data_IF_988598420924
#
_entry.id   IF_988598420924
#
_cell.length_a   1.000
_cell.length_b   1.000
_cell.length_c   1.000
_cell.angle_alpha   90.00
_cell.angle_beta   90.00
_cell.angle_gamma   90.00
#
_symmetry.space_group_name_H-M   'P 1'
#
loop_
_entity.id
_entity.type
_entity.pdbx_description
1 polymer ?
#
# COMPACT_ATOMS: atom_id res chain seq x y z
N UNK A 1 -38.33 16.09 6.44
CA UNK A 1 -37.66 15.52 7.66
C UNK A 1 -37.81 14.03 7.90
N UNK A 2 -36.59 13.59 8.18
CA UNK A 2 -36.75 11.96 8.28
C UNK A 2 -37.05 11.90 9.92
N UNK A 3 -37.86 10.40 9.92
CA UNK A 3 -38.00 10.38 11.25
C UNK A 3 -36.78 9.29 11.88
N UNK A 4 -36.55 9.63 13.44
CA UNK A 4 -35.56 8.85 13.67
C UNK A 4 -36.14 8.51 15.28
N UNK A 5 -36.83 6.81 15.17
CA UNK A 5 -37.56 6.89 16.50
C UNK A 5 -38.96 7.51 16.63
N UNK A 6 -38.95 8.37 17.41
CA UNK A 6 -40.01 9.58 17.83
C UNK A 6 -39.56 11.25 17.24
N UNK A 7 -38.99 10.89 16.66
CA UNK A 7 -38.72 12.27 17.01
C UNK A 7 -38.58 12.72 14.59
N UNK A 8 -39.09 13.90 14.37
CA UNK A 8 -38.90 14.18 13.64
C UNK A 8 -37.88 15.43 13.43
N UNK A 9 -36.60 15.05 12.32
CA UNK A 9 -35.23 15.73 12.15
C UNK A 9 -35.41 15.99 10.39
N UNK A 10 -34.50 17.37 10.90
CA UNK A 10 -34.55 17.71 9.27
C UNK A 10 -33.63 17.19 8.86
N UNK A 11 -33.88 16.87 7.48
CA UNK A 11 -32.12 15.95 6.45
C UNK A 11 -31.55 16.94 5.86
N UNK A 12 -30.23 16.63 5.84
CA UNK A 12 -29.28 17.87 5.15
C UNK A 12 -28.64 17.12 3.77
N UNK A 13 -29.12 17.32 2.75
CA UNK A 13 -28.56 16.61 1.38
C UNK A 13 -27.16 16.06 1.01
N UNK A 14 -26.18 17.45 2.49
CA UNK A 14 -24.64 16.49 2.50
C UNK A 14 -24.28 15.47 3.46
N UNK A 15 -25.18 15.29 3.88
CA UNK A 15 -25.46 14.04 5.25
C UNK A 15 -24.68 12.78 4.49
N UNK A 16 -23.64 12.22 5.25
CA UNK A 16 -23.42 11.17 4.72
C UNK A 16 -23.06 9.55 5.76
N UNK A 17 -23.26 8.77 5.89
CA UNK A 17 -23.11 7.93 7.15
C UNK A 17 -22.01 6.50 6.72
N UNK A 18 -21.16 6.74 7.14
CA UNK A 18 -20.03 5.33 7.17
C UNK A 18 -20.29 4.64 8.27
N UNK A 19 -20.46 3.35 8.32
CA UNK A 19 -20.00 2.15 9.51
C UNK A 19 -19.39 1.67 9.21
N UNK A 20 -18.73 0.93 10.58
CA UNK A 20 -17.41 0.65 10.41
C UNK A 20 -17.43 -0.86 11.45
N UNK A 21 -16.93 -1.72 11.32
CA UNK A 21 -17.17 -2.76 12.50
C UNK A 21 -15.79 -3.84 12.33
N UNK A 22 -15.09 -4.52 13.42
CA UNK A 22 -14.17 -4.92 13.66
C UNK A 22 -14.75 -6.80 13.62
N UNK A 23 -15.44 -7.24 13.16
CA UNK A 23 -16.03 -8.59 13.30
C UNK A 23 -15.88 -8.49 11.42
N UNK A 24 -14.74 -10.31 11.55
CA UNK A 24 -14.54 -10.16 10.32
C UNK A 24 -15.53 -10.73 9.46
N UNK A 25 -16.31 -11.41 9.70
CA UNK A 25 -17.79 -12.00 8.71
C UNK A 25 -18.55 -11.74 9.55
N UNK A 26 -19.28 -10.24 9.96
CA UNK A 26 -20.59 -11.05 10.59
C UNK A 26 -21.82 -11.21 9.89
N UNK A 27 -22.57 -11.77 10.39
CA UNK A 27 -23.97 -12.11 9.31
C UNK A 27 -24.91 -10.67 9.46
N UNK A 28 -25.04 -10.29 8.04
CA UNK A 28 -26.10 -8.89 7.64
C UNK A 28 -26.94 -10.29 6.54
N UNK A 29 -28.67 -9.57 7.53
CA UNK A 29 -29.74 -10.09 6.98
C UNK A 29 -29.27 -9.29 5.24
N UNK A 30 -30.12 -10.30 4.29
CA UNK A 30 -30.32 -9.83 2.97
C UNK A 30 -30.78 -8.38 2.12
N UNK A 31 -31.53 -8.09 3.13
CA UNK A 31 -32.11 -6.64 3.50
C UNK A 31 -31.30 -5.32 3.32
N UNK A 32 -30.31 -5.69 4.62
CA UNK A 32 -29.29 -5.02 4.41
C UNK A 32 -28.19 -4.82 4.00
N UNK A 33 -27.91 -5.87 3.33
CA UNK A 33 -26.91 -6.32 1.95
C UNK A 33 -27.05 -5.45 0.56
N UNK A 34 -28.26 -5.54 0.29
CA UNK A 34 -29.06 -4.91 -0.47
C UNK A 34 -28.95 -3.18 -0.43
N UNK A 35 -29.07 -2.99 0.98
CA UNK A 35 -28.86 -1.22 1.14
C UNK A 35 -27.80 -0.92 1.07
N UNK A 36 -26.90 -1.83 1.43
CA UNK A 36 -25.18 -1.16 1.45
C UNK A 36 -24.24 -1.86 1.02
N UNK A 37 -23.56 -0.85 0.68
CA UNK A 37 -22.09 -1.53 -0.31
C UNK A 37 -21.24 -1.98 1.07
N UNK A 38 -20.60 -3.31 0.94
CA UNK A 38 -20.03 -3.89 1.67
C UNK A 38 -18.56 -3.80 1.87
N UNK A 39 -17.73 -2.66 1.93
CA UNK A 39 -15.90 -2.59 1.81
C UNK A 39 -15.37 -3.77 3.11
N UNK A 40 -14.36 -4.56 2.39
CA UNK A 40 -13.75 -5.48 2.72
C UNK A 40 -12.24 -4.95 2.83
N UNK A 41 -11.97 -4.58 4.43
CA UNK A 41 -10.36 -3.96 4.45
C UNK A 41 -9.51 -5.76 5.06
N UNK A 42 -9.99 -6.98 4.86
CA UNK A 42 -9.43 -7.59 5.24
C UNK A 42 -7.42 -8.06 4.55
N UNK A 43 -6.77 -7.96 5.16
CA UNK A 43 -5.21 -7.69 4.60
C UNK A 43 -5.22 -9.21 3.86
N UNK A 44 -5.04 -9.26 2.97
CA UNK A 44 -4.64 -9.95 2.22
C UNK A 44 -2.98 -10.68 1.81
N UNK A 45 -2.81 -11.93 0.91
CA UNK A 45 -1.35 -12.77 1.29
C UNK A 45 -0.55 -11.56 0.33
N UNK A 46 -1.07 -10.91 -0.68
CA UNK A 46 -0.14 -10.03 -1.72
C UNK A 46 -0.02 -8.74 -1.27
N UNK A 47 -1.51 -8.39 -0.18
CA UNK A 47 -1.13 -6.64 0.10
C UNK A 47 -0.23 -6.72 1.50
N UNK A 48 -0.60 -7.94 1.81
CA UNK A 48 0.74 -7.92 3.05
C UNK A 48 1.77 -8.24 2.80
N UNK A 49 2.04 -9.06 1.81
CA UNK A 49 3.80 -9.20 1.20
C UNK A 49 4.02 -7.75 0.81
N UNK A 50 3.15 -7.13 -0.23
CA UNK A 50 3.94 -5.83 -0.58
C UNK A 50 4.13 -4.71 0.38
N UNK A 51 3.57 -4.98 1.62
CA UNK A 51 3.70 -3.85 2.84
C UNK A 51 5.05 -4.11 3.68
N UNK A 52 5.33 -5.66 3.72
CA UNK A 52 6.52 -5.96 4.14
C UNK A 52 7.67 -6.18 3.68
N UNK A 53 7.48 -6.22 1.96
CA UNK A 53 8.62 -5.85 1.15
C UNK A 53 8.97 -4.00 1.04
N UNK A 54 8.12 -3.59 1.07
CA UNK A 54 8.90 -1.92 1.41
C UNK A 54 9.26 -1.94 2.85
N UNK A 55 9.03 -2.27 4.03
CA UNK A 55 9.50 -2.39 5.52
C UNK A 55 10.88 -2.91 5.34
N UNK A 56 11.13 -3.99 4.23
CA UNK A 56 12.77 -4.56 3.99
C UNK A 56 13.19 -3.63 3.43
N UNK A 57 12.81 -3.26 2.24
CA UNK A 57 13.72 -2.16 1.47
C UNK A 57 13.55 -1.02 2.12
N UNK A 58 12.90 -0.67 2.97
CA UNK A 58 12.94 0.69 4.22
C UNK A 58 14.39 0.44 4.68
N UNK A 59 14.39 -0.45 5.41
CA UNK A 59 15.31 -0.68 6.04
C UNK A 59 16.69 -1.42 6.10
N UNK A 60 17.00 -1.95 4.77
CA UNK A 60 18.43 -2.04 3.83
C UNK A 60 18.19 -1.07 2.63
N UNK A 61 17.90 -0.62 1.85
CA UNK A 61 17.98 0.23 0.97
C UNK A 61 16.87 1.51 1.12
N UNK A 62 17.59 2.37 2.17
CA UNK A 62 16.75 3.97 2.19
C UNK A 62 16.86 4.49 1.31
N UNK A 63 17.88 4.58 0.49
CA UNK A 63 17.94 5.30 -0.87
C UNK A 63 17.45 4.98 -2.07
N UNK A 64 17.03 3.74 -2.25
CA UNK A 64 15.93 3.10 -2.87
C UNK A 64 13.96 4.19 -2.76
N UNK A 65 14.37 3.80 -1.09
CA UNK A 65 12.69 4.20 -1.00
C UNK A 65 12.88 5.57 -0.94
N UNK A 66 13.77 6.22 -0.83
CA UNK A 66 13.68 7.96 -0.90
C UNK A 66 13.60 8.34 -2.59
N UNK A 67 14.13 7.74 -2.98
CA UNK A 67 14.23 7.65 -4.80
C UNK A 67 13.00 7.23 -4.89
N UNK A 68 11.92 5.97 -4.63
CA UNK A 68 10.80 6.21 -5.34
C UNK A 68 9.75 7.16 -4.79
N UNK A 69 9.92 7.62 -3.66
CA UNK A 69 9.55 8.52 -3.11
C UNK A 69 9.70 9.94 -4.13
N UNK A 70 10.07 10.22 -3.79
CA UNK A 70 10.38 11.76 -4.99
C UNK A 70 10.33 11.50 -6.05
N UNK A 71 10.32 10.24 -7.14
CA UNK A 71 9.85 10.15 -7.97
C UNK A 71 8.81 9.85 -8.42
N UNK A 72 7.69 9.37 -7.39
CA UNK A 72 6.11 9.54 -7.25
C UNK A 72 5.43 10.81 -6.75
N UNK A 73 6.30 11.94 -6.64
CA UNK A 73 5.75 13.09 -6.35
C UNK A 73 6.19 13.63 -7.40
N UNK A 74 7.18 13.50 -8.01
CA UNK A 74 7.79 14.22 -9.56
C UNK A 74 6.43 14.06 -10.28
N UNK A 75 6.26 12.79 -10.18
CA UNK A 75 5.12 12.07 -11.08
C UNK A 75 3.82 12.67 -10.96
N UNK A 76 3.78 13.17 -9.53
CA UNK A 76 2.09 14.01 -9.30
C UNK A 76 2.43 15.18 -9.51
N UNK A 77 3.76 15.97 -9.19
CA UNK A 77 3.67 17.30 -9.85
C UNK A 77 3.58 17.39 -11.66
N UNK A 78 3.69 16.39 -12.05
CA UNK A 78 4.33 16.73 -13.50
C UNK A 78 2.38 16.36 -14.28
N UNK A 79 1.78 15.56 -13.44
CA UNK A 79 0.61 15.25 -13.74
C UNK A 79 -0.69 16.21 -13.27
N UNK A 80 -0.67 17.46 -12.01
CA UNK A 80 -0.80 18.34 -11.68
C UNK A 80 -0.50 19.33 -13.47
N UNK A 81 0.63 19.80 -13.29
CA UNK A 81 0.93 21.09 -13.93
C UNK A 81 0.91 20.40 -15.36
N UNK A 82 0.66 19.36 -16.27
CA UNK A 82 -0.19 19.10 -17.35
C UNK A 82 -1.71 19.13 -17.44
N UNK A 83 -2.75 18.99 -16.58
CA UNK A 83 -3.87 19.28 -16.09
C UNK A 83 -3.98 20.57 -16.34
N UNK A 84 -2.76 21.46 -15.41
CA UNK A 84 -2.87 23.05 -15.31
C UNK A 84 -3.06 23.64 -16.94
N UNK A 85 -2.17 23.03 -17.18
CA UNK A 85 -1.67 23.88 -18.83
C UNK A 85 -3.01 23.52 -19.78
N UNK A 86 -3.70 22.61 -19.35
CA UNK A 86 -4.66 22.00 -20.37
C UNK A 86 -6.09 22.81 -19.72
N UNK A 87 -6.23 22.92 -18.70
CA UNK A 87 -7.06 23.71 -18.24
C UNK A 87 -7.09 25.30 -18.58
N UNK A 88 -5.96 26.06 -18.75
CA UNK A 88 -5.56 27.23 -18.59
C UNK A 88 -5.59 27.53 -20.49
N UNK A 89 -5.09 26.56 -21.17
CA UNK A 89 -4.93 26.66 -23.21
C UNK A 89 -7.11 26.62 -23.15
N UNK A 90 -7.69 25.43 -22.24
CA UNK A 90 -9.51 25.78 -23.01
C UNK A 90 -9.45 26.93 -22.09
N UNK A 91 -9.28 27.32 -21.07
CA UNK A 91 -9.99 28.63 -20.95
C UNK A 91 -9.63 30.07 -21.67
N UNK A 92 -8.26 29.67 -22.35
CA UNK A 92 -8.11 30.51 -23.10
C UNK A 92 -8.30 30.46 -24.74
N UNK A 93 -8.92 29.49 -24.97
CA UNK A 93 -9.67 29.33 -26.46
C UNK A 93 -11.02 29.49 -26.50
N UNK A 94 -11.48 28.97 -25.23
CA UNK A 94 -13.10 29.62 -24.68
C UNK A 94 -13.18 31.02 -24.59
N UNK A 95 -11.93 31.93 -24.16
CA UNK A 95 -12.21 33.33 -23.86
C UNK A 95 -11.92 33.95 -24.98
N UNK A 96 -11.03 33.30 -25.86
CA UNK A 96 -10.44 34.12 -27.33
C UNK A 96 -11.70 34.54 -28.06
N UNK A 97 -11.74 35.92 -28.74
CA UNK A 97 -13.10 36.42 -29.79
C UNK A 97 -12.90 35.70 -30.95
N UNK A 98 -13.67 36.11 -31.95
CA UNK A 98 -13.75 35.62 -33.13
C UNK A 98 -12.65 35.89 -34.07
N UNK A 99 -11.41 36.41 -33.45
CA UNK A 99 -10.00 36.27 -34.43
C UNK A 99 -8.90 36.37 -33.39
N UNK A 100 -9.10 34.58 -33.33
CA UNK A 100 -7.91 33.86 -32.22
C UNK A 100 -6.24 34.21 -33.02
N UNK A 101 -6.42 34.46 -34.84
CA UNK A 101 -5.14 34.50 -35.13
C UNK A 101 -4.87 35.97 -34.70
N UNK A 102 -5.37 37.27 -34.60
CA UNK A 102 -4.76 38.44 -34.23
C UNK A 102 -3.93 38.47 -32.70
N UNK A 103 -4.32 37.71 -31.59
CA UNK A 103 -3.61 37.42 -30.05
C UNK A 103 -2.66 36.92 -30.30
N UNK A 104 -1.47 37.98 -30.80
CA UNK A 104 -0.25 37.18 -30.32
C UNK A 104 0.68 36.55 -29.41
N UNK A 105 -0.12 37.21 -28.39
CA UNK A 105 -0.12 36.54 -27.20
C UNK A 105 -0.93 35.21 -26.85
N UNK A 106 -1.70 35.19 -27.10
CA UNK A 106 -2.29 33.82 -27.20
C UNK A 106 -1.33 32.81 -28.11
N UNK A 107 -0.75 33.25 -29.43
CA UNK A 107 -0.13 32.27 -30.15
C UNK A 107 1.42 31.31 -29.55
N UNK A 108 2.11 32.63 -29.09
CA UNK A 108 3.48 32.62 -28.09
C UNK A 108 3.11 31.58 -26.87
N UNK A 109 1.81 31.65 -25.93
CA UNK A 109 1.68 30.90 -24.97
C UNK A 109 1.19 29.46 -25.25
N UNK A 110 0.67 29.28 -26.68
CA UNK A 110 0.34 28.22 -26.88
C UNK A 110 1.48 27.21 -27.31
N UNK A 111 2.55 28.01 -28.22
CA UNK A 111 3.99 27.36 -28.08
C UNK A 111 4.24 26.78 -27.02
N UNK A 112 4.74 27.83 -26.34
CA UNK A 112 5.14 27.43 -24.61
C UNK A 112 4.67 26.86 -24.43
N UNK A 113 3.44 26.66 -23.89
CA UNK A 113 2.74 25.70 -23.44
C UNK A 113 3.01 24.40 -23.86
N UNK A 114 3.30 23.95 -25.57
CA UNK A 114 3.12 22.71 -26.35
C UNK A 114 4.34 21.87 -25.83
N UNK A 115 5.57 23.41 -25.61
CA UNK A 115 7.11 22.80 -25.37
C UNK A 115 7.28 22.31 -23.93
N UNK A 116 6.42 22.83 -22.80
CA UNK A 116 6.61 22.41 -21.83
C UNK A 116 5.99 20.85 -21.35
N UNK A 117 4.80 20.63 -22.18
CA UNK A 117 4.25 19.62 -22.05
C UNK A 117 4.63 18.60 -23.00
N UNK A 118 5.82 18.58 -23.87
CA UNK A 118 6.20 18.09 -24.81
C UNK A 118 7.75 17.70 -23.85
N UNK A 119 7.87 18.27 -23.10
CA UNK A 119 9.38 17.83 -22.14
C UNK A 119 9.38 17.56 -21.03
N UNK A 120 7.66 17.54 -20.45
CA UNK A 120 7.25 16.82 -19.45
C UNK A 120 7.34 15.30 -19.77
N UNK A 121 6.32 15.16 -21.24
CA UNK A 121 6.26 14.00 -21.37
C UNK A 121 7.48 12.67 -21.73
N UNK A 122 8.30 13.77 -21.86
CA UNK A 122 10.06 13.20 -22.11
C UNK A 122 10.25 12.36 -20.49
N UNK A 123 10.46 13.51 -19.59
CA UNK A 123 10.71 13.57 -18.03
C UNK A 123 10.08 12.00 -17.38
N UNK A 124 8.46 12.49 -17.79
CA UNK A 124 7.31 10.91 -17.36
C UNK A 124 8.13 10.04 -17.62
N UNK A 125 8.13 9.69 -19.03
CA UNK A 125 8.95 8.38 -20.30
C UNK A 125 10.25 7.95 -19.37
N UNK A 126 10.95 8.76 -18.77
CA UNK A 126 12.25 8.20 -18.01
C UNK A 126 12.25 7.98 -16.78
N UNK A 127 11.07 8.39 -16.00
CA UNK A 127 10.78 8.21 -14.27
C UNK A 127 10.05 6.87 -14.67
N UNK A 128 9.32 6.75 -15.98
CA UNK A 128 8.89 5.02 -16.00
C UNK A 128 9.63 4.19 -16.20
N UNK A 129 11.05 4.06 -16.92
CA UNK A 129 11.97 3.73 -16.67
C UNK A 129 12.74 3.34 -15.80
N UNK A 130 13.23 4.43 -15.25
CA UNK A 130 14.05 4.62 -13.66
C UNK A 130 13.06 4.05 -11.93
N UNK A 131 11.39 3.83 -12.30
CA UNK A 131 10.23 3.25 -11.51
C UNK A 131 10.60 2.05 -11.70
N UNK A 132 11.07 0.79 -12.85
CA UNK A 132 10.69 -0.15 -13.42
C UNK A 132 12.19 -0.71 -12.85
N UNK A 133 13.39 -0.08 -13.33
CA UNK A 133 14.67 -0.52 -12.84
C UNK A 133 14.41 -0.60 -10.67
N UNK A 134 13.97 0.48 -9.84
CA UNK A 134 13.45 0.26 -8.66
C UNK A 134 13.17 -0.64 -8.04
N UNK A 135 11.45 -0.70 -8.90
CA UNK A 135 11.29 -2.10 -8.67
C UNK A 135 11.73 -3.32 -8.95
N UNK A 136 12.88 -4.03 -9.62
CA UNK A 136 13.32 -4.79 -10.17
C UNK A 136 14.87 -4.80 -8.69
N UNK A 137 14.90 -3.82 -8.48
CA UNK A 137 15.71 -3.85 -7.36
C UNK A 137 15.67 -4.08 -6.36
N UNK A 138 14.02 -3.94 -6.18
CA UNK A 138 13.22 -4.19 -4.74
C UNK A 138 12.91 -5.64 -4.92
N UNK A 139 12.78 -6.30 -5.88
CA UNK A 139 12.44 -7.37 -6.17
C UNK A 139 13.12 -8.45 -5.54
N UNK A 140 14.52 -8.42 -5.57
CA UNK A 140 15.54 -8.92 -5.01
C UNK A 140 15.19 -9.48 -3.43
N UNK A 141 14.33 -8.56 -2.05
CA UNK A 141 13.99 -8.72 -1.27
C UNK A 141 12.64 -9.42 -1.12
N UNK A 142 11.81 -9.33 -2.13
CA UNK A 142 10.88 -10.54 -2.19
C UNK A 142 10.52 -11.75 -1.01
N UNK A 143 11.61 -12.64 -1.73
CA UNK A 143 11.85 -13.95 -0.20
C UNK A 143 11.54 -13.72 0.99
N UNK A 144 12.37 -11.95 1.21
CA UNK A 144 12.12 -12.19 2.82
C UNK A 144 10.58 -11.57 3.09
N UNK A 145 9.89 -11.28 2.29
CA UNK A 145 8.28 -10.22 2.58
C UNK A 145 7.41 -12.03 2.28
N UNK A 146 7.62 -12.30 1.38
CA UNK A 146 6.68 -13.86 0.81
C UNK A 146 6.63 -14.37 2.38
N UNK A 147 8.14 -14.76 2.82
CA UNK A 147 8.15 -15.47 3.84
C UNK A 147 7.24 -14.92 5.25
N UNK A 148 7.95 -13.58 5.64
CA UNK A 148 7.07 -12.78 6.62
C UNK A 148 5.70 -12.80 6.75
N UNK A 149 5.29 -13.10 5.30
CA UNK A 149 3.42 -12.93 5.02
C UNK A 149 2.83 -13.95 5.59
N UNK A 150 3.55 -15.36 4.74
CA UNK A 150 3.37 -16.58 4.87
C UNK A 150 3.49 -16.85 6.78
N UNK A 151 3.84 -16.58 7.20
CA UNK A 151 4.00 -16.81 8.60
C UNK A 151 3.19 -15.98 9.47
N UNK A 152 2.87 -14.67 9.26
CA UNK A 152 1.93 -14.15 9.78
C UNK A 152 0.13 -15.00 9.33
N UNK A 153 -0.14 -15.43 8.01
CA UNK A 153 -1.28 -16.07 7.78
C UNK A 153 -1.02 -17.22 9.05
N UNK A 154 -0.51 -17.97 8.63
CA UNK A 154 0.03 -18.93 9.82
C UNK A 154 -0.61 -18.54 11.30
N UNK A 155 0.20 -17.54 12.08
CA UNK A 155 -0.23 -17.42 12.82
C UNK A 155 -2.02 -16.59 12.83
N UNK A 156 -2.14 -16.11 11.90
CA UNK A 156 -3.60 -15.49 12.11
C UNK A 156 -4.33 -17.08 12.17
N UNK A 157 -4.38 -18.10 11.17
CA UNK A 157 -5.11 -19.65 11.42
C UNK A 157 -4.37 -20.36 12.89
N UNK A 158 -3.59 -19.99 14.05
CA UNK A 158 -3.80 -20.79 14.67
C UNK A 158 -5.09 -20.13 15.90
N UNK A 159 -6.34 -19.39 15.65
CA UNK A 159 -7.06 -19.63 16.37
C UNK A 159 -8.27 -20.55 16.21
N UNK A 160 -7.96 -21.25 14.69
CA UNK A 160 -8.80 -22.63 14.32
C UNK A 160 -8.30 -23.45 15.80
N UNK A 161 -7.16 -24.03 15.91
CA UNK A 161 -6.76 -25.22 16.73
C UNK A 161 -7.25 -23.95 18.03
N UNK A 162 -6.97 -23.07 18.88
CA UNK A 162 -7.10 -22.71 20.05
C UNK A 162 -7.66 -21.65 19.79
N UNK A 163 -8.87 -21.14 20.49
CA UNK A 163 -9.73 -19.78 20.16
C UNK A 163 -8.42 -18.55 20.44
N UNK A 164 -7.83 -18.85 21.65
CA UNK A 164 -6.81 -17.99 22.84
C UNK A 164 -5.73 -17.36 21.90
N UNK A 165 -5.38 -18.05 20.82
CA UNK A 165 -4.47 -17.87 20.00
C UNK A 165 -4.80 -16.97 18.41
N UNK A 166 -4.64 -15.71 19.26
CA UNK A 166 -4.76 -14.32 18.45
C UNK A 166 -3.71 -13.44 18.60
N UNK A 167 -3.40 -13.16 17.20
CA UNK A 167 -2.31 -12.46 16.73
C UNK A 167 -2.37 -11.16 16.26
N UNK A 168 -2.04 -10.29 16.67
CA UNK A 168 -2.72 -8.76 15.79
C UNK A 168 -1.26 -8.45 15.30
N UNK A 169 -1.66 -8.14 13.79
CA UNK A 169 -0.63 -7.48 12.87
C UNK A 169 -0.09 -6.33 13.63
N UNK A 170 -0.16 -5.65 14.37
CA UNK A 170 0.63 -4.33 15.06
C UNK A 170 1.88 -5.38 15.73
N UNK A 171 1.28 -6.36 16.59
CA UNK A 171 2.41 -7.10 17.57
C UNK A 171 3.31 -8.05 16.20
N UNK A 172 2.84 -8.53 15.32
CA UNK A 172 3.97 -8.87 14.33
C UNK A 172 4.47 -8.06 13.66
N UNK A 173 4.28 -6.92 13.20
CA UNK A 173 4.91 -6.05 12.63
C UNK A 173 6.77 -5.41 13.40
N UNK A 174 6.10 -5.35 15.05
CA UNK A 174 7.05 -5.08 15.86
C UNK A 174 8.03 -6.40 15.92
N UNK A 175 7.06 -7.57 16.04
CA UNK A 175 8.62 -8.71 16.22
C UNK A 175 9.00 -8.45 14.67
N UNK A 176 8.82 -8.52 13.78
CA UNK A 176 9.11 -8.30 12.24
C UNK A 176 9.85 -6.97 12.01
N UNK A 177 10.07 -6.25 12.03
CA UNK A 177 11.31 -4.96 12.79
C UNK A 177 12.36 -5.40 13.61
N UNK A 178 11.93 -5.75 14.57
CA UNK A 178 13.41 -6.27 14.90
C UNK A 178 14.03 -7.17 14.59
N UNK A 179 13.50 -8.58 13.89
CA UNK A 179 14.30 -9.75 13.40
C UNK A 179 14.85 -8.67 12.04
N UNK A 180 14.43 -8.12 11.02
CA UNK A 180 15.39 -7.27 10.17
C UNK A 180 16.36 -6.82 11.34
N UNK A 181 16.51 -6.26 12.34
CA UNK A 181 17.39 -5.27 12.82
C UNK A 181 18.46 -6.10 13.76
N UNK A 182 17.96 -7.38 13.95
CA UNK A 182 18.98 -8.56 14.78
C UNK A 182 19.50 -9.30 13.43
N UNK A 183 18.74 -9.34 12.19
CA UNK A 183 19.70 -10.09 11.31
C UNK A 183 21.14 -9.40 11.17
N UNK A 184 22.41 -10.58 11.00
CA UNK A 184 23.84 -10.46 10.57
C UNK A 184 23.50 -9.65 9.03
N UNK A 185 24.47 -8.92 9.02
CA UNK A 185 25.02 -7.92 8.04
C UNK A 185 25.65 -8.47 7.29
N UNK A 186 25.93 -8.53 6.00
CA UNK A 186 26.25 -8.90 4.81
C UNK A 186 26.06 -8.16 3.61
N UNK A 187 27.49 -8.35 3.07
CA UNK A 187 27.79 -7.76 1.81
C UNK A 187 26.95 -8.01 0.44
N UNK A 188 27.29 -9.29 0.50
CA UNK A 188 26.36 -10.53 -0.27
C UNK A 188 25.12 -10.43 -0.16
N UNK A 189 24.01 -9.66 -1.29
CA UNK A 189 22.75 -9.64 -1.30
C UNK A 189 21.96 -11.09 -1.00
N UNK A 190 22.62 -11.79 -2.00
CA UNK A 190 21.73 -13.10 -1.35
C UNK A 190 22.20 -13.75 -0.11
N UNK A 191 23.11 -14.08 0.39
CA UNK A 191 23.58 -14.19 1.69
C UNK A 191 22.39 -13.40 2.32
N UNK A 192 22.76 -11.82 2.55
CA UNK A 192 22.07 -10.91 3.16
C UNK A 192 20.18 -11.63 3.38
N UNK A 193 19.59 -11.75 2.53
CA UNK A 193 18.01 -12.08 2.18
C UNK A 193 18.33 -13.07 2.87
N UNK A 194 18.90 -14.16 2.63
CA UNK A 194 18.79 -15.82 3.47
C UNK A 194 18.62 -15.71 5.14
N UNK A 195 19.79 -14.41 5.61
CA UNK A 195 19.96 -14.31 6.91
C UNK A 195 18.93 -13.55 7.25
N UNK A 196 18.35 -12.70 6.60
CA UNK A 196 16.78 -12.10 6.67
C UNK A 196 15.49 -13.11 7.10
N UNK A 197 15.62 -13.97 6.35
CA UNK A 197 14.82 -14.97 6.29
C UNK A 197 14.55 -16.09 7.72
N UNK A 198 15.87 -16.40 7.79
CA UNK A 198 16.40 -16.79 9.23
C UNK A 198 16.15 -16.13 10.18
N UNK A 199 16.44 -15.00 10.29
CA UNK A 199 16.28 -13.96 11.43
C UNK A 199 14.88 -13.80 11.37
N UNK A 200 13.68 -13.56 10.62
CA UNK A 200 12.45 -13.46 10.87
C UNK A 200 11.73 -14.67 11.26
N UNK A 201 11.94 -15.65 10.60
CA UNK A 201 11.69 -17.47 11.15
C UNK A 201 11.53 -17.57 12.59
N UNK A 202 12.70 -17.13 12.69
CA UNK A 202 13.51 -17.61 14.18
C UNK A 202 12.78 -16.82 15.19
N UNK A 203 12.69 -15.28 15.22
CA UNK A 203 12.12 -14.43 16.20
C UNK A 203 10.55 -14.72 16.14
N UNK A 204 9.77 -14.48 14.91
CA UNK A 204 8.58 -15.32 14.76
C UNK A 204 8.44 -16.25 15.74
N UNK A 205 9.46 -17.27 15.76
CA UNK A 205 8.82 -18.82 16.13
C UNK A 205 9.03 -18.10 17.52
N UNK A 206 9.90 -18.18 17.80
CA UNK A 206 10.59 -17.70 19.52
C UNK A 206 9.33 -16.79 20.18
N UNK A 207 8.48 -15.41 19.39
CA UNK A 207 7.95 -14.57 20.10
C UNK A 207 6.47 -15.65 20.35
N UNK A 208 5.61 -16.60 18.97
CA UNK A 208 4.87 -17.26 19.00
C UNK A 208 4.81 -18.27 20.00
N UNK A 209 5.80 -19.07 20.22
CA UNK A 209 6.06 -20.32 21.03
C UNK A 209 6.09 -20.00 22.09
N UNK A 210 6.38 -18.72 22.95
CA UNK A 210 6.02 -18.06 24.34
C UNK A 210 4.40 -18.05 24.84
N UNK A 211 3.61 -17.81 23.53
CA UNK A 211 2.10 -17.93 23.69
C UNK A 211 1.18 -19.11 23.52
N UNK A 212 1.98 -20.04 23.23
CA UNK A 212 1.57 -21.37 23.05
C UNK A 212 1.87 -22.31 23.91
N UNK A 213 0.65 -23.69 24.04
CA UNK A 213 0.45 -24.45 25.01
C UNK A 213 1.48 -25.39 24.04
N UNK A 214 2.21 -26.66 25.07
CA UNK A 214 3.49 -27.57 25.16
C UNK A 214 2.71 -28.10 23.55
N UNK A 215 1.95 -28.88 24.11
CA UNK A 215 1.33 -30.09 23.36
C UNK A 215 0.72 -28.82 21.45
N UNK A 216 0.88 -27.55 21.54
CA UNK A 216 0.20 -27.16 20.34
C UNK A 216 1.67 -26.39 19.19
N UNK A 217 3.00 -26.72 20.02
CA UNK A 217 3.65 -25.92 19.42
C UNK A 217 4.71 -26.94 18.82
N UNK A 218 4.29 -28.03 18.55
CA UNK A 218 4.82 -28.78 17.59
C UNK A 218 3.85 -29.05 15.70
N UNK A 219 2.77 -28.92 16.10
CA UNK A 219 1.61 -28.76 15.12
C UNK A 219 2.48 -27.54 14.27
N UNK A 220 2.31 -26.02 15.15
CA UNK A 220 3.06 -24.59 14.63
C UNK A 220 4.14 -24.92 13.91
N UNK A 221 5.45 -25.69 14.76
CA UNK A 221 6.47 -25.88 13.85
C UNK A 221 6.63 -27.13 13.06
N UNK A 222 5.74 -27.67 12.91
CA UNK A 222 5.50 -28.25 11.53
C UNK A 222 4.74 -27.47 10.23
N UNK A 223 3.94 -26.88 10.73
CA UNK A 223 3.45 -25.75 9.65
C UNK A 223 4.11 -24.74 9.14
N UNK A 224 5.06 -24.51 9.62
CA UNK A 224 6.10 -23.30 9.60
C UNK A 224 7.22 -24.10 8.75
N UNK A 225 7.52 -25.44 8.87
CA UNK A 225 8.87 -25.66 8.09
C UNK A 225 8.18 -26.62 7.06
N UNK A 226 6.71 -26.47 6.64
CA UNK A 226 6.26 -27.20 5.48
C UNK A 226 5.60 -26.27 4.15
N UNK A 227 4.93 -25.05 4.58
CA UNK A 227 4.66 -24.19 3.81
C UNK A 227 5.75 -23.32 3.87
#
# INVERSE_FOLDING_TARGET
AIKIGDKEVDFNDKFRLILQTKLANPHYKPEMQAQTTLINFTVTKDGLEEQLLGEVVKAERPDLENTKAELTKQQNTFKITLKTLEDDLLHRLSSAGSNILSDVALVVNLETTKKTAAEIEIKVAEAKVTAVKIDEAREWYRPAATRASLLYFILNDLHKINMLYQFSLKAFSIVFQNAIKFAEESDNLNKRVGLLIDSITYLVFMYTSRGLFENDKLIFLCQMTIQ
#
